data_IF_461874864254
#
_entry.id   IF_461874864254
#
_cell.length_a   1.000
_cell.length_b   1.000
_cell.length_c   1.000
_cell.angle_alpha   90.00
_cell.angle_beta   90.00
_cell.angle_gamma   90.00
#
_symmetry.space_group_name_H-M   'P 1'
#
loop_
_entity.id
_entity.type
_entity.pdbx_description
1 polymer ?
#
# COMPACT_ATOMS: atom_id res chain seq x y z
N UNK A 1 -33.60 2.92 30.30
CA UNK A 1 -34.03 4.72 30.92
C UNK A 1 -33.63 6.04 29.97
N UNK A 2 -32.42 5.89 29.15
CA UNK A 2 -31.75 6.94 28.55
C UNK A 2 -32.16 7.12 27.03
N UNK A 3 -33.22 6.14 26.59
CA UNK A 3 -33.22 6.18 25.25
C UNK A 3 -33.87 7.38 24.16
N UNK A 4 -34.75 7.83 24.76
CA UNK A 4 -35.60 9.00 23.96
C UNK A 4 -34.13 10.51 24.19
N UNK A 5 -33.11 10.15 24.98
CA UNK A 5 -32.30 11.18 25.16
C UNK A 5 -31.25 10.73 23.42
N UNK A 6 -31.41 9.87 23.51
CA UNK A 6 -30.20 9.48 22.46
C UNK A 6 -30.39 10.06 20.74
N UNK A 7 -29.41 10.19 19.97
CA UNK A 7 -29.53 11.15 18.74
C UNK A 7 -30.37 9.59 17.86
N UNK A 8 -30.95 10.36 16.90
CA UNK A 8 -31.75 9.44 15.83
C UNK A 8 -30.39 8.12 15.30
N UNK A 9 -29.36 8.66 14.85
CA UNK A 9 -28.52 7.61 14.45
C UNK A 9 -28.43 6.72 15.91
N UNK A 10 -28.02 6.86 17.13
CA UNK A 10 -27.53 5.92 18.20
C UNK A 10 -29.25 5.52 18.33
N UNK A 11 -30.17 5.38 18.24
CA UNK A 11 -31.38 5.03 17.91
C UNK A 11 -31.82 3.77 17.51
N UNK A 12 -31.12 4.43 16.38
CA UNK A 12 -30.97 2.76 15.11
C UNK A 12 -30.08 1.74 15.65
N UNK A 13 -28.72 2.26 15.71
CA UNK A 13 -27.78 1.88 16.54
C UNK A 13 -28.02 1.06 17.92
N UNK A 14 -28.73 1.41 18.36
CA UNK A 14 -29.19 0.44 19.78
C UNK A 14 -30.30 -0.83 19.33
N UNK A 15 -31.12 -0.46 18.25
CA UNK A 15 -31.64 -1.76 17.37
C UNK A 15 -30.52 -2.70 17.17
N UNK A 16 -29.95 -2.37 16.35
CA UNK A 16 -29.09 -3.27 14.99
C UNK A 16 -27.51 -3.21 15.73
N UNK A 17 -26.97 -2.59 16.62
CA UNK A 17 -25.79 -3.12 17.52
C UNK A 17 -25.54 -1.85 18.67
N UNK A 18 -26.30 -2.29 19.31
CA UNK A 18 -26.23 -1.78 20.63
C UNK A 18 -24.85 -1.44 21.28
N UNK A 19 -23.82 -2.10 21.07
CA UNK A 19 -22.33 -2.09 21.69
C UNK A 19 -22.15 -0.89 20.74
N UNK A 20 -22.39 -0.17 19.59
CA UNK A 20 -22.34 0.69 18.71
C UNK A 20 -22.08 1.96 19.46
N UNK A 21 -23.05 2.35 20.33
CA UNK A 21 -23.52 3.18 20.88
C UNK A 21 -22.43 3.63 22.08
N UNK A 22 -21.32 2.68 22.57
CA UNK A 22 -20.11 2.83 23.61
C UNK A 22 -19.15 3.46 22.91
N UNK A 23 -19.20 3.43 21.36
CA UNK A 23 -17.96 4.51 20.60
C UNK A 23 -18.30 5.39 20.10
N UNK A 24 -19.69 6.26 20.04
CA UNK A 24 -20.56 7.39 19.52
C UNK A 24 -19.34 8.14 19.86
N UNK A 25 -19.29 9.12 18.65
CA UNK A 25 -18.51 10.16 18.72
C UNK A 25 -18.93 11.18 19.12
N UNK A 26 -20.62 11.49 19.03
CA UNK A 26 -21.00 12.57 19.47
C UNK A 26 -21.09 12.88 20.68
N UNK A 27 -20.90 13.75 21.51
CA UNK A 27 -20.62 14.23 22.86
C UNK A 27 -21.93 13.66 23.57
N UNK A 28 -22.86 14.50 22.81
CA UNK A 28 -24.00 14.13 23.88
C UNK A 28 -24.56 12.49 24.13
N UNK A 29 -24.21 11.86 23.25
CA UNK A 29 -24.27 10.19 23.14
C UNK A 29 -23.55 9.58 24.03
N UNK A 30 -22.35 10.00 23.98
CA UNK A 30 -21.17 9.89 25.09
C UNK A 30 -21.22 9.45 26.30
N UNK A 31 -21.98 10.93 26.24
CA UNK A 31 -22.57 11.15 27.88
C UNK A 31 -23.39 10.46 28.33
N UNK A 32 -24.68 10.07 27.51
CA UNK A 32 -25.41 9.46 28.11
C UNK A 32 -24.94 8.01 28.30
N UNK A 33 -23.80 7.18 27.45
CA UNK A 33 -23.17 5.84 27.71
C UNK A 33 -21.95 6.07 28.81
N UNK A 34 -21.78 7.13 29.46
CA UNK A 34 -20.62 7.12 29.91
C UNK A 34 -20.60 5.66 31.53
N UNK A 35 -21.83 5.93 31.87
CA UNK A 35 -22.31 4.93 32.89
C UNK A 35 -22.64 3.41 32.15
N UNK A 36 -22.57 3.00 31.01
CA UNK A 36 -23.50 1.96 30.69
C UNK A 36 -21.81 0.97 31.07
N UNK A 37 -22.36 0.00 31.45
CA UNK A 37 -21.45 -1.88 31.26
C UNK A 37 -20.66 -1.63 30.43
N UNK A 38 -19.56 -2.17 30.95
CA UNK A 38 -18.53 -2.37 30.37
C UNK A 38 -18.11 -3.61 29.68
N UNK A 39 -17.83 -4.49 28.66
CA UNK A 39 -17.23 -5.70 28.11
C UNK A 39 -16.33 -6.49 29.16
N UNK A 40 -15.41 -5.49 29.87
CA UNK A 40 -14.12 -6.28 30.86
C UNK A 40 -14.82 -6.67 32.32
N UNK A 41 -15.83 -6.08 32.53
CA UNK A 41 -16.38 -6.32 33.81
C UNK A 41 -17.18 -7.48 33.58
N UNK A 42 -17.62 -8.45 32.70
CA UNK A 42 -18.41 -9.62 32.29
C UNK A 42 -17.42 -10.77 31.42
N UNK A 43 -16.35 -10.40 31.85
CA UNK A 43 -15.74 -11.76 31.46
C UNK A 43 -15.92 -13.04 31.51
N UNK A 44 -16.30 -13.57 30.90
CA UNK A 44 -15.88 -15.48 31.61
C UNK A 44 -14.11 -15.74 31.52
N UNK A 45 -13.88 -16.66 32.70
CA UNK A 45 -12.84 -17.07 32.97
C UNK A 45 -12.01 -17.55 31.72
N UNK A 46 -12.24 -18.23 30.68
CA UNK A 46 -11.96 -18.24 29.81
C UNK A 46 -11.43 -16.94 28.73
N UNK A 47 -12.24 -15.86 28.91
CA UNK A 47 -11.83 -15.02 28.02
C UNK A 47 -11.10 -13.75 29.01
N UNK A 48 -11.01 -14.02 29.81
CA UNK A 48 -10.20 -13.48 30.78
C UNK A 48 -8.44 -14.04 31.04
N UNK A 49 -8.70 -15.43 31.18
CA UNK A 49 -7.25 -16.17 30.76
C UNK A 49 -7.28 -15.28 29.41
N UNK A 50 -7.21 -15.54 28.22
CA UNK A 50 -7.22 -15.23 27.22
C UNK A 50 -6.22 -13.80 27.12
N UNK A 51 -7.31 -12.56 27.98
CA UNK A 51 -6.67 -11.25 27.66
C UNK A 51 -5.71 -11.27 28.51
N UNK A 52 -5.66 -11.80 29.51
CA UNK A 52 -4.67 -11.80 30.69
C UNK A 52 -3.17 -12.35 29.75
N UNK A 53 -3.36 -13.30 29.04
CA UNK A 53 -2.40 -13.85 28.03
C UNK A 53 -1.56 -12.69 26.93
N UNK A 54 -2.64 -12.22 26.22
CA UNK A 54 -2.43 -11.25 25.34
C UNK A 54 -1.32 -10.13 25.88
N UNK A 55 -1.52 -9.37 27.12
CA UNK A 55 -1.36 -8.26 27.59
C UNK A 55 0.04 -8.88 28.30
N UNK A 56 0.33 -9.67 28.55
CA UNK A 56 1.71 -10.51 28.86
C UNK A 56 2.28 -10.69 27.96
N UNK A 57 1.94 -10.95 26.70
CA UNK A 57 2.51 -11.25 25.54
C UNK A 57 3.06 -9.80 24.65
N UNK A 58 2.69 -8.94 25.17
CA UNK A 58 2.74 -7.51 24.68
C UNK A 58 3.60 -6.81 25.34
N UNK A 59 3.48 -7.11 26.77
CA UNK A 59 4.69 -6.74 27.96
C UNK A 59 5.84 -7.48 27.72
N UNK A 60 5.80 -8.63 27.32
CA UNK A 60 7.40 -9.11 27.15
C UNK A 60 7.56 -8.76 26.18
N UNK A 61 7.16 -8.21 24.45
CA UNK A 61 7.77 -7.82 24.09
C UNK A 61 8.21 -6.30 23.75
N UNK A 62 7.49 -5.46 24.91
CA UNK A 62 7.86 -4.03 25.37
C UNK A 62 7.21 -2.89 24.24
N UNK A 63 5.92 -3.68 24.15
CA UNK A 63 5.08 -2.89 23.60
C UNK A 63 4.36 -2.02 24.06
N UNK A 64 4.24 -0.64 23.86
CA UNK A 64 3.08 -0.17 24.58
C UNK A 64 1.61 0.04 24.29
N UNK A 65 0.68 -0.19 25.29
CA UNK A 65 -0.84 -0.33 24.89
C UNK A 65 -1.58 0.37 25.92
N UNK A 66 -2.96 0.69 25.03
CA UNK A 66 -3.64 1.20 26.01
C UNK A 66 -5.03 0.39 26.28
N UNK A 67 -5.19 -0.54 27.67
CA UNK A 67 -6.72 -0.94 27.28
C UNK A 67 -7.93 -0.19 27.52
N UNK A 68 -8.94 0.17 25.90
CA UNK A 68 -9.91 0.48 26.22
C UNK A 68 -11.30 -0.07 26.09
N UNK A 69 -11.84 -0.18 26.96
CA UNK A 69 -13.43 -1.29 27.09
C UNK A 69 -14.25 -0.22 26.15
N UNK A 70 -14.43 0.65 24.99
CA UNK A 70 -15.38 0.96 24.51
C UNK A 70 -14.64 0.87 22.82
N UNK A 71 -13.83 0.18 22.96
CA UNK A 71 -13.43 0.27 21.03
C UNK A 71 -14.77 -1.06 21.24
N UNK A 72 -15.12 -0.74 19.84
CA UNK A 72 -16.26 -0.89 19.39
C UNK A 72 -15.60 -1.74 17.79
N UNK A 73 -15.82 -2.76 17.29
CA UNK A 73 -15.60 -3.21 15.47
C UNK A 73 -17.16 -3.00 15.14
N UNK A 74 -17.12 -2.29 13.96
CA UNK A 74 -18.10 -2.50 12.96
C UNK A 74 -18.87 -3.58 12.42
N UNK A 75 -17.83 -4.64 12.56
CA UNK A 75 -18.86 -6.23 12.26
C UNK A 75 -18.85 -7.01 13.20
N UNK A 76 -19.88 -7.96 12.91
CA UNK A 76 -20.22 -9.03 14.34
C UNK A 76 -19.65 -10.28 14.81
N UNK A 77 -18.69 -10.61 13.90
CA UNK A 77 -17.76 -11.93 13.65
C UNK A 77 -16.48 -12.31 14.55
N UNK A 78 -16.36 -10.64 15.39
CA UNK A 78 -15.56 -11.13 16.09
C UNK A 78 -15.69 -11.74 17.61
N UNK A 79 -14.92 -12.11 18.45
CA UNK A 79 -14.75 -12.98 19.29
C UNK A 79 -13.37 -12.65 20.33
N UNK A 80 -13.29 -12.84 21.37
CA UNK A 80 -12.14 -12.37 22.09
C UNK A 80 -11.72 -10.69 22.30
N UNK A 81 -10.42 -11.02 21.45
CA UNK A 81 -9.79 -9.96 21.20
C UNK A 81 -9.91 -9.19 20.37
N UNK A 82 -10.41 -7.56 20.41
CA UNK A 82 -10.45 -6.61 19.30
C UNK A 82 -9.14 -5.48 19.78
N UNK A 83 -8.72 -5.35 18.80
CA UNK A 83 -7.87 -4.08 18.47
C UNK A 83 -7.87 -3.20 17.44
N UNK A 84 -7.20 -1.44 17.90
CA UNK A 84 -6.46 -0.86 16.98
C UNK A 84 -5.27 -0.25 17.08
N UNK A 85 -4.82 0.13 15.89
CA UNK A 85 -3.69 1.12 15.95
C UNK A 85 -3.94 2.74 15.52
N UNK A 86 -3.81 3.72 16.40
CA UNK A 86 -4.21 4.84 16.58
C UNK A 86 -3.40 5.80 16.23
N UNK A 87 -3.40 6.93 15.62
CA UNK A 87 -2.69 8.16 14.92
C UNK A 87 -3.28 9.39 15.47
N UNK A 88 -2.75 10.60 16.44
CA UNK A 88 -3.16 11.75 16.90
C UNK A 88 -3.08 12.45 15.55
N UNK A 89 -2.35 12.26 14.86
CA UNK A 89 -1.83 13.04 13.63
C UNK A 89 -3.26 12.89 12.44
N UNK A 90 -4.29 12.34 12.63
CA UNK A 90 -5.40 11.93 11.61
C UNK A 90 -6.43 12.74 12.34
N UNK A 91 -6.63 13.46 13.42
CA UNK A 91 -8.16 13.82 14.08
C UNK A 91 -8.50 13.27 14.78
N UNK A 92 -9.72 12.96 14.07
CA UNK A 92 -10.90 12.56 14.67
C UNK A 92 -11.21 11.07 13.99
N UNK A 93 -10.94 10.95 13.43
CA UNK A 93 -10.74 9.59 12.43
C UNK A 93 -9.18 8.50 12.85
N UNK A 94 -8.50 8.97 13.49
CA UNK A 94 -7.26 8.21 14.23
C UNK A 94 -7.03 6.67 13.89
N UNK A 95 -7.69 6.11 14.27
CA UNK A 95 -7.79 4.47 13.91
C UNK A 95 -7.15 4.46 11.76
N UNK A 96 -5.86 3.79 11.95
CA UNK A 96 -4.90 3.35 11.40
C UNK A 96 -5.12 2.49 10.40
N UNK A 97 -5.06 1.08 11.48
CA UNK A 97 -5.58 -0.26 11.03
C UNK A 97 -6.12 -0.62 12.77
N UNK A 98 -7.02 -1.67 12.48
CA UNK A 98 -7.91 -2.67 13.01
C UNK A 98 -8.56 -4.15 12.74
N UNK A 99 -8.08 -4.61 13.97
CA UNK A 99 -8.68 -6.43 13.84
C UNK A 99 -9.16 -6.61 15.15
N UNK A 100 -9.16 -8.31 15.01
CA UNK A 100 -9.16 -8.69 15.96
C UNK A 100 -9.52 -10.35 15.67
N UNK A 101 -9.46 -11.01 16.74
CA UNK A 101 -9.96 -12.42 16.77
C UNK A 101 -11.30 -12.93 16.56
N UNK A 102 -11.80 -13.90 15.31
CA UNK A 102 -12.92 -14.37 14.94
C UNK A 102 -12.78 -16.21 14.76
N UNK A 103 -13.19 -16.38 15.97
CA UNK A 103 -12.98 -18.33 15.81
C UNK A 103 -14.05 -18.85 15.06
N UNK A 104 -15.07 -18.29 15.00
CA UNK A 104 -16.08 -18.92 14.55
C UNK A 104 -16.80 -18.10 13.20
N UNK A 105 -15.86 -17.77 12.64
CA UNK A 105 -16.08 -17.24 11.01
C UNK A 105 -16.24 -18.23 10.11
N UNK A 106 -14.31 -19.09 10.43
CA UNK A 106 -14.41 -20.21 8.92
C UNK A 106 -15.46 -21.21 9.19
N UNK A 107 -15.84 -21.54 10.52
CA UNK A 107 -17.26 -22.38 10.36
C UNK A 107 -18.58 -21.84 9.80
N UNK A 108 -18.47 -21.06 10.22
CA UNK A 108 -19.92 -20.21 9.48
C UNK A 108 -19.89 -20.21 7.97
N UNK A 109 -18.81 -19.63 7.20
CA UNK A 109 -18.24 -20.12 5.43
C UNK A 109 -18.55 -21.79 5.38
N UNK A 110 -18.68 -22.84 6.32
CA UNK A 110 -18.34 -23.82 5.57
C UNK A 110 -17.26 -24.65 5.80
N UNK A 111 -16.23 -23.80 6.67
CA UNK A 111 -14.96 -24.64 6.62
C UNK A 111 -14.85 -25.20 8.33
N UNK A 112 -14.10 -25.84 8.28
CA UNK A 112 -13.74 -26.66 9.87
C UNK A 112 -13.40 -25.56 10.85
N UNK A 113 -13.88 -25.49 12.07
CA UNK A 113 -13.84 -24.84 13.51
C UNK A 113 -12.55 -24.46 13.81
N UNK A 114 -11.73 -23.49 12.77
CA UNK A 114 -10.88 -22.69 12.87
C UNK A 114 -10.46 -21.81 13.28
N UNK A 115 -9.84 -21.53 14.69
CA UNK A 115 -9.58 -20.02 15.29
C UNK A 115 -9.01 -19.37 14.48
N UNK A 116 -9.26 -18.24 13.98
CA UNK A 116 -8.53 -16.98 13.09
C UNK A 116 -8.31 -15.60 14.00
N UNK A 117 -7.72 -15.06 13.59
CA UNK A 117 -7.49 -13.56 13.90
C UNK A 117 -7.35 -12.87 12.19
N UNK A 118 -7.18 -11.54 11.96
CA UNK A 118 -7.61 -10.71 11.14
C UNK A 118 -7.25 -9.29 10.64
N UNK A 119 -6.73 -8.10 10.39
CA UNK A 119 -6.92 -7.00 10.43
C UNK A 119 -6.80 -6.22 9.31
N UNK A 120 -7.77 -5.13 9.13
CA UNK A 120 -7.60 -4.44 8.12
C UNK A 120 -6.62 -2.97 7.64
N UNK A 121 -5.71 -2.32 7.10
CA UNK A 121 -5.34 -1.20 7.46
C UNK A 121 -5.52 0.15 6.46
N UNK A 122 -5.44 1.21 6.45
CA UNK A 122 -5.76 2.18 5.78
C UNK A 122 -4.71 2.21 5.05
N UNK A 123 -4.35 2.27 3.59
CA UNK A 123 -2.95 2.55 3.03
C UNK A 123 -2.62 4.44 2.44
N UNK A 124 -3.60 4.65 2.66
CA UNK A 124 -3.98 6.08 2.40
C UNK A 124 -3.56 6.87 3.88
N UNK A 125 -4.39 6.58 4.73
CA UNK A 125 -4.17 6.36 6.32
C UNK A 125 -2.54 6.62 6.77
N UNK A 126 -1.97 5.82 6.56
CA UNK A 126 -0.62 5.48 6.52
C UNK A 126 0.46 6.77 5.70
N UNK A 127 0.21 7.09 4.47
CA UNK A 127 0.91 7.50 3.57
C UNK A 127 0.43 9.49 4.05
N UNK A 128 -0.30 9.52 4.80
CA UNK A 128 -1.39 10.83 5.44
C UNK A 128 -0.46 11.22 6.68
N UNK A 129 -0.17 10.07 7.51
CA UNK A 129 0.61 10.44 8.55
C UNK A 129 2.21 10.50 8.33
N UNK A 130 2.55 9.39 7.28
CA UNK A 130 3.63 9.68 6.86
C UNK A 130 4.14 11.31 6.60
N UNK A 131 3.40 11.95 5.48
CA UNK A 131 3.26 13.46 5.10
C UNK A 131 3.27 14.12 6.79
N UNK A 132 2.31 14.50 7.73
CA UNK A 132 2.31 14.97 8.49
C UNK A 132 3.53 14.59 9.43
N UNK A 133 4.13 13.78 9.54
CA UNK A 133 5.57 13.54 10.53
C UNK A 133 6.94 14.02 9.29
N UNK A 134 6.18 14.47 8.16
CA UNK A 134 7.56 15.43 7.06
C UNK A 134 8.34 14.03 6.79
N UNK A 135 8.00 12.71 7.04
CA UNK A 135 8.92 11.41 6.26
C UNK A 135 8.86 11.90 4.97
N UNK A 136 9.83 11.76 3.85
CA UNK A 136 9.84 11.56 2.66
C UNK A 136 9.29 10.73 2.27
N UNK A 137 8.68 10.10 1.02
CA UNK A 137 8.42 8.83 0.78
C UNK A 137 9.35 8.66 -0.63
N UNK A 138 10.28 8.19 -0.41
CA UNK A 138 11.11 7.47 -1.65
C UNK A 138 10.25 7.39 -3.31
N UNK A 139 10.40 8.43 -4.09
CA UNK A 139 10.15 8.40 -5.54
C UNK A 139 10.20 6.97 -6.04
N UNK A 140 9.30 6.22 -6.62
CA UNK A 140 9.92 4.56 -7.59
C UNK A 140 10.75 5.07 -8.35
N UNK A 141 11.64 4.39 -8.81
CA UNK A 141 12.79 4.43 -9.55
C UNK A 141 12.08 4.43 -11.14
N UNK A 142 12.22 5.56 -11.86
CA UNK A 142 11.96 6.16 -12.98
C UNK A 142 12.01 5.12 -14.37
N UNK A 143 11.70 5.45 -15.30
CA UNK A 143 11.73 4.82 -16.66
C UNK A 143 13.42 4.26 -16.77
N UNK A 144 14.05 3.19 -16.52
CA UNK A 144 15.42 3.23 -17.01
C UNK A 144 15.56 3.02 -18.29
N UNK A 145 14.62 2.72 -19.43
CA UNK A 145 15.02 2.91 -20.67
C UNK A 145 13.78 3.45 -21.59
N UNK A 146 13.36 4.16 -21.87
CA UNK A 146 12.45 4.10 -23.29
C UNK A 146 12.76 4.00 -24.96
N UNK A 147 12.24 3.15 -25.41
CA UNK A 147 12.10 2.46 -26.87
C UNK A 147 11.62 3.00 -27.61
N UNK A 148 11.80 4.25 -28.28
CA UNK A 148 10.90 4.72 -29.20
C UNK A 148 11.31 3.68 -30.49
N UNK A 149 10.30 4.20 -32.09
CA UNK A 149 10.31 3.18 -32.73
C UNK A 149 9.91 4.46 -33.95
N UNK A 150 10.12 4.22 -35.48
CA UNK A 150 10.17 4.47 -36.42
C UNK A 150 9.75 3.52 -37.34
N UNK A 151 8.14 3.56 -37.84
CA UNK A 151 7.98 2.00 -38.65
C UNK A 151 7.49 1.29 -37.98
N UNK A 152 6.55 0.22 -38.15
CA UNK A 152 6.29 -1.09 -37.81
C UNK A 152 7.00 -1.73 -36.99
N UNK A 153 7.57 -2.08 -38.40
CA UNK A 153 8.69 -3.28 -38.13
C UNK A 153 9.71 -3.08 -36.92
N UNK A 154 10.26 -2.09 -36.80
CA UNK A 154 11.21 -1.42 -35.30
C UNK A 154 9.79 -1.22 -34.28
N UNK A 155 8.64 -1.37 -34.35
CA UNK A 155 7.59 -0.93 -33.04
C UNK A 155 7.24 -2.62 -32.71
N UNK A 156 7.25 -3.61 -33.60
CA UNK A 156 7.37 -4.91 -33.44
C UNK A 156 8.29 -5.11 -32.36
N UNK A 157 9.84 -4.53 -33.00
CA UNK A 157 10.98 -4.94 -32.09
C UNK A 157 11.27 -4.37 -31.06
N UNK A 158 10.93 -3.33 -31.15
CA UNK A 158 10.65 -2.42 -29.58
C UNK A 158 9.93 -2.87 -28.23
N UNK A 159 8.62 -3.75 -29.15
CA UNK A 159 8.04 -4.42 -27.89
C UNK A 159 8.90 -5.76 -27.65
N UNK A 160 9.35 -6.07 -28.25
CA UNK A 160 9.66 -7.42 -28.20
C UNK A 160 10.96 -7.40 -27.24
N UNK A 161 12.10 -6.00 -27.38
CA UNK A 161 13.18 -5.78 -26.86
C UNK A 161 12.59 -5.64 -25.22
N UNK A 162 11.58 -4.49 -25.50
CA UNK A 162 10.76 -4.01 -23.74
C UNK A 162 10.40 -5.52 -23.14
N UNK A 163 10.01 -6.13 -23.66
CA UNK A 163 9.16 -7.57 -22.81
C UNK A 163 10.74 -8.35 -22.32
N UNK A 164 11.62 -8.38 -23.36
CA UNK A 164 12.94 -9.21 -22.91
C UNK A 164 13.64 -8.68 -21.44
N UNK A 165 13.95 -7.37 -21.70
CA UNK A 165 14.47 -6.04 -20.87
C UNK A 165 13.80 -6.30 -19.30
N UNK A 166 12.21 -6.65 -19.52
CA UNK A 166 10.89 -6.30 -18.41
C UNK A 166 11.47 -7.69 -17.56
N UNK A 167 11.61 -8.78 -18.64
CA UNK A 167 11.45 -10.22 -18.01
C UNK A 167 12.97 -10.27 -17.03
N UNK A 168 14.33 -9.48 -17.51
CA UNK A 168 15.09 -9.20 -16.71
C UNK A 168 15.24 -8.45 -15.56
N UNK A 169 13.94 -7.65 -14.94
CA UNK A 169 13.93 -6.82 -13.91
C UNK A 169 14.42 -5.48 -14.35
N UNK A 170 14.54 -4.86 -15.56
CA UNK A 170 14.24 -3.81 -15.72
C UNK A 170 13.15 -2.87 -16.45
N UNK A 171 12.79 -1.49 -15.57
CA UNK A 171 11.92 -0.57 -16.15
C UNK A 171 12.38 -0.31 -17.16
N UNK A 172 11.62 -0.37 -18.49
CA UNK A 172 11.42 -0.26 -19.93
C UNK A 172 10.44 -0.04 -20.54
N UNK A 173 9.62 1.22 -21.08
CA UNK A 173 9.13 1.92 -21.79
C UNK A 173 8.77 1.54 -23.29
N UNK A 174 8.10 1.60 -24.30
CA UNK A 174 7.92 1.70 -25.55
C UNK A 174 6.92 2.58 -26.11
N UNK A 175 6.81 2.80 -27.35
CA UNK A 175 5.40 3.95 -27.90
C UNK A 175 4.23 2.08 -28.00
N UNK A 176 3.62 2.53 -27.48
CA UNK A 176 2.09 1.59 -27.75
C UNK A 176 0.90 2.56 -28.22
N UNK A 177 1.35 4.18 -28.63
CA UNK A 177 0.05 4.84 -29.50
C UNK A 177 0.59 5.27 -30.79
N UNK A 178 1.35 4.75 -30.93
CA UNK A 178 1.78 4.81 -32.80
C UNK A 178 2.34 6.21 -32.98
N UNK A 179 3.10 7.01 -31.97
CA UNK A 179 3.27 8.65 -31.82
C UNK A 179 4.65 8.71 -32.78
N UNK A 180 4.51 9.80 -33.41
CA UNK A 180 5.77 10.18 -34.16
C UNK A 180 7.18 10.41 -33.13
N UNK A 181 8.17 10.42 -33.40
CA UNK A 181 9.61 10.03 -32.42
C UNK A 181 9.63 10.99 -32.10
N UNK A 182 9.49 12.25 -32.11
CA UNK A 182 9.56 13.66 -31.80
C UNK A 182 8.66 13.80 -30.48
N UNK A 183 6.94 13.01 -30.92
CA UNK A 183 6.32 13.06 -29.94
C UNK A 183 6.81 11.58 -28.56
N UNK A 184 7.48 10.60 -29.16
CA UNK A 184 7.76 9.85 -28.43
C UNK A 184 9.12 10.36 -26.96
N UNK A 185 9.77 10.93 -27.96
CA UNK A 185 11.19 11.37 -27.11
C UNK A 185 10.74 12.10 -26.23
N UNK A 186 9.27 13.25 -26.68
CA UNK A 186 8.65 14.72 -25.61
C UNK A 186 7.96 13.52 -24.09
N UNK A 187 7.80 12.48 -24.60
CA UNK A 187 6.90 11.51 -23.71
C UNK A 187 7.64 10.71 -22.69
N UNK A 188 9.67 9.71 -23.32
CA UNK A 188 10.52 9.62 -22.87
C UNK A 188 10.49 10.90 -21.77
N UNK A 189 10.63 12.13 -21.79
CA UNK A 189 10.88 13.04 -21.02
C UNK A 189 10.30 13.35 -19.94
N UNK A 190 8.43 13.17 -20.18
CA UNK A 190 7.84 13.14 -19.28
C UNK A 190 7.74 12.17 -18.10
N UNK A 191 8.10 10.80 -18.56
CA UNK A 191 8.22 9.81 -17.68
C UNK A 191 9.59 9.77 -16.91
N UNK A 192 10.23 10.53 -17.02
CA UNK A 192 11.86 10.70 -16.36
C UNK A 192 12.61 9.42 -16.66
N UNK A 193 12.26 9.46 -18.28
CA UNK A 193 13.54 7.93 -18.35
C UNK A 193 14.49 8.49 -18.56
N UNK A 194 15.63 7.30 -17.92
CA UNK A 194 16.93 7.65 -17.75
C UNK A 194 17.34 7.64 -19.34
N UNK A 195 17.45 6.41 -19.87
CA UNK A 195 17.87 6.52 -21.32
C UNK A 195 17.20 6.33 -22.31
N UNK A 196 17.54 6.65 -23.75
CA UNK A 196 16.44 6.56 -24.74
C UNK A 196 17.03 5.87 -26.00
N UNK A 197 16.69 5.01 -27.16
CA UNK A 197 16.72 4.61 -27.89
C UNK A 197 16.06 3.95 -29.07
N UNK A 198 16.25 5.19 -30.65
CA UNK A 198 15.21 5.03 -31.08
C UNK A 198 15.57 3.82 -32.16
N UNK A 199 14.88 2.63 -32.18
CA UNK A 199 14.75 2.04 -33.01
C UNK A 199 14.12 2.28 -34.41
N UNK A 200 14.60 2.04 -35.74
CA UNK A 200 14.20 2.31 -37.33
C UNK A 200 14.60 1.09 -38.15
N UNK A 201 14.59 1.41 -39.32
CA UNK A 201 15.44 0.48 -40.18
C UNK A 201 16.57 0.11 -40.61
N UNK A 202 17.72 0.74 -39.93
CA UNK A 202 19.16 0.95 -39.70
C UNK A 202 19.37 0.31 -38.99
N UNK A 203 18.97 0.34 -37.34
CA UNK A 203 18.78 -0.30 -36.07
C UNK A 203 18.48 -1.60 -36.46
N UNK A 204 17.61 -1.66 -37.02
CA UNK A 204 16.97 -3.53 -37.29
C UNK A 204 18.13 -4.08 -38.20
N UNK A 205 18.89 -3.64 -39.58
CA UNK A 205 19.55 -4.06 -40.28
C UNK A 205 20.87 -3.62 -39.68
N UNK A 206 21.49 -3.49 -38.76
CA UNK A 206 23.03 -3.36 -38.14
C UNK A 206 22.81 -4.14 -36.82
N UNK A 207 22.08 -4.28 -36.38
CA UNK A 207 21.77 -4.65 -34.78
C UNK A 207 22.14 -3.85 -33.89
N UNK A 208 22.31 -2.55 -34.39
CA UNK A 208 23.19 -1.44 -33.26
C UNK A 208 22.43 -0.17 -33.30
N UNK A 209 22.20 0.44 -32.37
CA UNK A 209 21.41 1.57 -31.86
C UNK A 209 22.44 2.71 -31.17
N UNK A 210 21.89 3.90 -30.89
CA UNK A 210 22.24 5.23 -30.14
C UNK A 210 21.47 4.72 -29.43
N UNK A 211 22.40 4.56 -27.82
CA UNK A 211 21.65 4.71 -26.17
C UNK A 211 22.31 5.91 -25.85
N UNK A 212 20.98 6.61 -25.89
CA UNK A 212 21.44 8.60 -25.24
C UNK A 212 20.88 8.25 -23.94
N UNK A 213 21.45 9.43 -23.07
CA UNK A 213 21.51 9.34 -21.65
C UNK A 213 20.59 10.83 -21.97
N UNK A 214 19.67 10.91 -21.15
CA UNK A 214 18.95 11.99 -21.18
C UNK A 214 18.87 13.35 -20.51
N UNK A 215 19.47 12.99 -19.89
CA UNK A 215 20.29 13.96 -18.97
C UNK A 215 21.34 15.07 -19.50
N UNK A 216 22.29 14.11 -19.62
CA UNK A 216 23.35 14.87 -20.57
C UNK A 216 23.73 14.93 -21.68
N UNK A 217 22.55 14.50 -22.34
CA UNK A 217 22.54 14.33 -23.74
C UNK A 217 23.58 13.32 -24.53
N UNK A 218 24.80 12.77 -23.62
CA UNK A 218 25.41 12.21 -24.47
C UNK A 218 24.85 10.62 -25.13
N UNK A 219 25.47 9.72 -26.17
CA UNK A 219 25.03 9.36 -26.97
C UNK A 219 26.38 8.45 -26.93
N UNK A 220 25.87 6.97 -26.89
CA UNK A 220 26.62 5.85 -26.94
C UNK A 220 26.36 4.98 -27.91
N UNK A 221 27.06 4.66 -28.85
CA UNK A 221 26.72 3.73 -29.83
C UNK A 221 26.32 1.74 -29.21
N UNK A 222 25.65 0.73 -29.09
CA UNK A 222 25.14 0.03 -28.43
C UNK A 222 24.84 -1.30 -29.43
N UNK A 223 25.61 -2.63 -29.39
CA UNK A 223 24.64 -3.69 -29.44
C UNK A 223 23.48 -3.85 -28.96
N UNK A 224 22.27 -3.94 -30.02
CA UNK A 224 20.84 -4.58 -29.40
C UNK A 224 20.72 -5.63 -28.58
N UNK A 225 21.29 -6.40 -28.87
CA UNK A 225 21.76 -8.05 -28.35
C UNK A 225 21.93 -7.90 -26.81
N UNK A 226 23.13 -6.68 -26.77
CA UNK A 226 24.09 -6.53 -25.34
C UNK A 226 23.61 -5.55 -24.18
N UNK A 227 21.91 -4.90 -25.18
CA UNK A 227 21.37 -3.89 -24.31
C UNK A 227 21.54 -4.27 -23.12
N UNK A 228 21.07 -5.40 -22.34
CA UNK A 228 20.89 -6.11 -21.37
C UNK A 228 21.87 -5.30 -20.67
N UNK A 229 23.47 -5.98 -20.72
CA UNK A 229 24.58 -5.74 -20.03
C UNK A 229 24.75 -4.70 -19.80
N UNK A 230 24.99 -3.72 -20.97
CA UNK A 230 25.04 -2.47 -20.57
C UNK A 230 24.12 -1.75 -20.00
N UNK A 231 22.43 -1.66 -19.86
CA UNK A 231 22.10 -1.51 -18.87
C UNK A 231 22.11 -2.10 -17.40
N UNK A 232 22.71 -3.21 -17.11
CA UNK A 232 23.62 -3.97 -16.23
C UNK A 232 24.44 -2.55 -15.29
N UNK A 233 25.61 -2.30 -16.11
CA UNK A 233 26.65 -1.99 -15.77
C UNK A 233 26.11 -0.24 -15.48
N UNK A 234 25.08 0.42 -16.25
CA UNK A 234 24.95 1.71 -16.21
C UNK A 234 24.23 2.14 -14.89
N UNK A 235 23.22 0.61 -14.19
CA UNK A 235 22.71 0.70 -12.87
C UNK A 235 23.70 0.48 -11.95
N UNK A 236 24.18 -0.27 -12.14
CA UNK A 236 25.80 -0.65 -11.06
C UNK A 236 26.42 0.73 -10.69
N UNK A 237 26.91 1.22 -11.71
CA UNK A 237 28.30 2.60 -11.56
C UNK A 237 27.13 3.86 -10.88
N UNK A 238 26.10 3.69 -11.49
CA UNK A 238 24.93 4.76 -10.42
C UNK A 238 24.59 4.41 -9.10
N UNK A 239 24.68 2.93 -9.01
CA UNK A 239 24.67 3.05 -7.34
C UNK A 239 26.04 3.22 -6.38
N UNK A 240 26.83 2.91 -7.27
CA UNK A 240 28.09 2.91 -6.84
C UNK A 240 28.02 4.68 -6.41
N UNK A 241 28.59 5.42 -7.24
CA UNK A 241 28.06 6.94 -7.08
C UNK A 241 27.07 7.37 -5.63
N UNK A 242 25.86 6.31 -5.46
CA UNK A 242 25.23 6.79 -4.37
C UNK A 242 26.20 6.73 -3.03
N UNK A 243 26.61 5.67 -2.90
CA UNK A 243 27.30 5.18 -1.96
C UNK A 243 28.30 6.03 -1.05
N UNK A 244 29.11 6.89 -2.31
CA UNK A 244 30.36 7.41 -2.25
C UNK A 244 30.27 8.89 -1.94
#
# INVERSE_FOLDING_TARGET
PRKAQLSPTCLERLEKNPMRILDCKNPECAALAADAPVVLDYLCEDCSTHFEGVKQRLDALGMEYTVDPHIVRGLDYYTKTVFEFVSSDLGAQSTVCGGGRYDGLVEQMGGPATPALGFAMGLERLLLILEAQGIEIPKPEGCLLYLGSMGENAAIQACRLTNKLRGEGFYVECDVMGRGVKAQMKYANKIGAKYSLVLGDNELATGKGMLKDMETGAQTEVELEKLADRLYDATLAGQLDKLT
#
